data_IF_685305838655
#
_entry.id   IF_685305838655
#
_cell.length_a   1.000
_cell.length_b   1.000
_cell.length_c   1.000
_cell.angle_alpha   90.00
_cell.angle_beta   90.00
_cell.angle_gamma   90.00
#
_symmetry.space_group_name_H-M   'P 1'
#
loop_
_entity.id
_entity.type
_entity.pdbx_description
1 polymer ?
#
# COMPACT_ATOMS: atom_id res chain seq x y z
N UNK A 1 37.80 -38.48 -13.55
CA UNK A 1 36.27 -39.19 -12.53
C UNK A 1 35.77 -38.56 -11.67
N UNK A 2 34.74 -38.02 -12.67
CA UNK A 2 33.61 -37.58 -11.45
C UNK A 2 32.85 -38.43 -10.19
N UNK A 3 32.21 -38.26 -9.42
CA UNK A 3 31.82 -38.81 -8.18
C UNK A 3 30.56 -38.90 -8.61
N UNK A 4 29.59 -39.61 -8.99
CA UNK A 4 27.92 -39.83 -8.91
C UNK A 4 27.39 -39.95 -7.90
N UNK A 5 27.05 -38.99 -6.74
CA UNK A 5 26.45 -39.10 -5.41
C UNK A 5 24.98 -39.26 -5.84
N UNK A 6 24.13 -40.54 -5.44
CA UNK A 6 23.14 -40.82 -5.59
C UNK A 6 21.91 -40.37 -4.42
N UNK A 7 20.68 -40.31 -5.00
CA UNK A 7 20.06 -39.28 -3.85
C UNK A 7 19.01 -40.74 -3.67
N UNK A 8 18.86 -40.87 -2.58
CA UNK A 8 17.76 -41.95 -1.96
C UNK A 8 16.46 -41.04 -1.48
N UNK A 9 15.51 -41.59 -2.32
CA UNK A 9 14.03 -40.50 -1.71
C UNK A 9 13.29 -42.27 -1.25
N UNK A 10 13.25 -40.91 0.20
CA UNK A 10 12.45 -42.26 1.42
C UNK A 10 10.72 -41.55 0.86
N UNK A 11 10.23 -42.81 0.58
CA UNK A 11 8.89 -42.72 0.77
C UNK A 11 8.74 -43.16 2.17
N UNK A 12 7.67 -41.84 2.66
CA UNK A 12 7.29 -42.05 4.02
C UNK A 12 5.36 -41.99 3.72
N UNK A 13 5.26 -43.20 4.48
CA UNK A 13 4.21 -44.37 4.10
C UNK A 13 2.57 -43.82 5.48
N UNK A 14 1.66 -42.92 5.16
CA UNK A 14 0.48 -42.49 5.59
C UNK A 14 -0.29 -43.63 6.17
N UNK A 15 -0.44 -43.62 7.63
CA UNK A 15 -1.60 -44.69 8.84
C UNK A 15 -2.65 -44.05 8.03
N UNK A 16 -2.93 -45.06 8.27
CA UNK A 16 -4.73 -45.49 7.76
C UNK A 16 -5.50 -44.99 8.52
N UNK A 17 -6.98 -44.79 7.55
CA UNK A 17 -8.16 -44.49 8.32
C UNK A 17 -9.17 -45.41 8.47
N UNK A 18 -9.74 -45.88 9.84
CA UNK A 18 -10.35 -46.45 10.32
C UNK A 18 -11.51 -46.23 10.19
N UNK A 19 -12.70 -46.75 9.76
CA UNK A 19 -14.22 -46.90 9.60
C UNK A 19 -15.00 -46.24 10.70
N UNK A 20 -16.32 -45.76 10.58
CA UNK A 20 -16.87 -45.56 11.41
C UNK A 20 -17.43 -46.33 12.00
N UNK A 21 -17.92 -46.17 13.48
CA UNK A 21 -18.94 -47.10 14.15
C UNK A 21 -20.61 -47.11 13.82
N UNK A 22 -21.21 -48.21 13.62
CA UNK A 22 -22.77 -48.09 13.40
C UNK A 22 -23.54 -47.74 14.42
N UNK A 23 -24.33 -46.47 13.84
CA UNK A 23 -25.35 -46.18 14.16
C UNK A 23 -26.48 -47.05 14.27
N UNK A 24 -27.01 -47.42 15.58
CA UNK A 24 -28.34 -48.37 15.19
C UNK A 24 -29.04 -47.53 16.23
N UNK A 25 -30.30 -47.26 15.96
CA UNK A 25 -31.88 -47.07 16.57
C UNK A 25 -32.15 -45.31 16.40
N UNK A 26 -32.87 -45.09 15.45
CA UNK A 26 -34.01 -43.96 16.01
C UNK A 26 -35.25 -44.73 16.32
N UNK A 27 -35.43 -44.22 17.20
CA UNK A 27 -37.51 -44.51 17.47
C UNK A 27 -38.57 -43.51 16.53
N UNK A 28 -39.70 -44.04 16.73
CA UNK A 28 -40.77 -43.72 15.14
C UNK A 28 -41.03 -42.46 15.77
N UNK A 29 -41.37 -41.75 14.33
CA UNK A 29 -42.12 -41.20 14.50
C UNK A 29 -43.03 -40.63 14.73
N UNK A 30 -43.14 -39.18 16.14
CA UNK A 30 -44.43 -38.54 16.31
C UNK A 30 -44.74 -37.89 15.62
N UNK A 31 -46.49 -37.94 14.98
CA UNK A 31 -46.90 -36.51 14.50
C UNK A 31 -47.25 -35.35 14.87
N UNK A 32 -46.47 -34.31 14.52
CA UNK A 32 -46.32 -33.26 15.62
C UNK A 32 -46.95 -32.25 14.26
N UNK A 33 -48.53 -31.76 14.51
CA UNK A 33 -49.04 -30.60 13.81
C UNK A 33 -48.51 -29.80 13.41
N UNK A 34 -48.74 -29.47 11.90
CA UNK A 34 -48.73 -28.09 10.85
C UNK A 34 -48.52 -26.94 11.58
N UNK A 35 -47.93 -26.00 12.63
CA UNK A 35 -47.74 -24.67 12.86
C UNK A 35 -47.35 -23.77 11.71
N UNK A 36 -48.18 -23.45 10.93
CA UNK A 36 -48.20 -22.63 10.03
C UNK A 36 -47.93 -20.95 10.25
N UNK A 37 -46.84 -20.81 10.48
CA UNK A 37 -46.29 -19.29 10.87
C UNK A 37 -45.43 -19.03 9.81
N UNK A 38 -46.22 -18.35 8.40
CA UNK A 38 -45.41 -17.55 7.42
C UNK A 38 -44.85 -16.40 8.19
N UNK A 39 -43.38 -16.38 9.20
CA UNK A 39 -42.67 -15.56 9.01
C UNK A 39 -41.68 -15.26 8.58
N UNK A 40 -41.96 -14.24 7.25
CA UNK A 40 -41.10 -14.27 6.06
C UNK A 40 -39.69 -13.31 6.98
N UNK A 41 -38.79 -14.37 7.25
CA UNK A 41 -37.70 -13.76 8.08
C UNK A 41 -36.83 -13.04 6.64
N UNK A 42 -36.99 -11.19 7.08
CA UNK A 42 -36.13 -10.34 5.77
C UNK A 42 -34.77 -11.07 5.32
N UNK A 43 -34.36 -11.79 4.80
CA UNK A 43 -32.55 -12.16 4.52
C UNK A 43 -32.05 -10.62 4.68
N UNK A 44 -31.27 -10.03 5.73
CA UNK A 44 -30.41 -8.75 5.54
C UNK A 44 -29.34 -9.67 4.78
N UNK A 45 -29.44 -9.07 3.71
CA UNK A 45 -28.23 -8.95 2.98
C UNK A 45 -26.81 -8.83 4.20
N UNK A 46 -25.70 -9.24 4.01
CA UNK A 46 -24.71 -9.05 5.09
C UNK A 46 -23.97 -7.70 4.27
N UNK A 47 -23.87 -7.01 5.65
CA UNK A 47 -23.37 -5.43 5.55
C UNK A 47 -21.56 -5.95 5.23
N UNK A 48 -21.24 -5.20 4.00
CA UNK A 48 -19.54 -4.98 3.49
C UNK A 48 -19.15 -4.31 4.86
N UNK A 49 -17.86 -4.95 4.85
CA UNK A 49 -17.17 -4.60 5.61
C UNK A 49 -16.73 -3.22 5.67
N UNK A 50 -16.60 -2.49 7.03
CA UNK A 50 -16.34 -0.58 6.82
C UNK A 50 -15.01 -0.73 6.82
N UNK A 51 -14.23 0.50 6.59
CA UNK A 51 -13.31 0.36 6.97
C UNK A 51 -13.07 2.40 6.95
N UNK A 52 -12.15 2.64 8.46
CA UNK A 52 -11.69 3.77 8.28
C UNK A 52 -10.30 4.40 7.68
N UNK A 53 -10.65 5.41 7.17
CA UNK A 53 -9.87 6.03 5.82
C UNK A 53 -9.77 7.72 6.00
N UNK A 54 -8.37 8.00 6.18
CA UNK A 54 -8.23 9.71 6.02
C UNK A 54 -8.12 10.17 4.90
N UNK A 55 -8.96 11.21 4.73
CA UNK A 55 -8.92 12.19 3.55
C UNK A 55 -8.35 13.60 3.61
N UNK A 56 -8.36 14.04 2.67
CA UNK A 56 -7.59 15.51 2.40
C UNK A 56 -7.96 16.47 2.56
N UNK A 57 -8.58 17.33 3.61
CA UNK A 57 -9.77 18.59 3.03
C UNK A 57 -8.99 19.57 2.23
N UNK A 58 -9.28 20.27 1.01
CA UNK A 58 -8.54 21.14 0.27
C UNK A 58 -7.53 20.59 -0.14
N UNK A 59 -7.28 19.24 -0.91
CA UNK A 59 -5.96 18.98 -1.94
C UNK A 59 -6.15 18.49 -2.96
N UNK A 60 -5.35 18.78 -3.74
CA UNK A 60 -5.41 18.41 -5.08
C UNK A 60 -5.79 16.61 -5.31
N UNK A 61 -6.54 16.89 -6.12
CA UNK A 61 -6.56 15.52 -7.08
C UNK A 61 -5.30 14.28 -6.66
N UNK A 62 -4.04 14.90 -7.40
CA UNK A 62 -2.65 13.98 -7.27
C UNK A 62 -2.55 13.89 -5.66
N UNK A 63 -2.42 15.03 -4.47
CA UNK A 63 -2.29 14.73 -3.33
C UNK A 63 -3.84 13.96 -2.67
N UNK A 64 -4.58 13.61 -3.14
CA UNK A 64 -5.58 12.16 -2.90
C UNK A 64 -5.47 10.93 -3.23
N UNK A 65 -4.77 10.87 -4.58
CA UNK A 65 -4.47 9.73 -5.17
C UNK A 65 -3.03 9.44 -4.44
N UNK A 66 -2.32 10.04 -4.25
CA UNK A 66 -1.05 9.66 -3.27
C UNK A 66 -1.70 9.27 -2.08
N UNK A 67 -2.42 10.17 -0.83
CA UNK A 67 -3.04 9.67 0.51
C UNK A 67 -3.69 7.69 0.32
N UNK A 68 -4.62 8.58 -0.70
CA UNK A 68 -5.05 7.05 -1.16
C UNK A 68 -3.79 5.77 -1.52
N UNK A 69 -3.50 5.71 -1.84
CA UNK A 69 -2.13 4.95 -2.48
C UNK A 69 -1.34 4.32 -0.98
N UNK A 70 -0.79 5.46 -0.23
CA UNK A 70 0.31 5.06 0.41
C UNK A 70 -0.74 4.38 1.63
N UNK A 71 -2.71 4.47 1.59
CA UNK A 71 -3.18 4.14 2.73
C UNK A 71 -2.86 2.70 2.30
N UNK A 72 -3.36 2.14 1.20
CA UNK A 72 -3.58 1.19 0.20
C UNK A 72 -2.11 -0.02 0.41
N UNK A 73 -1.27 1.16 0.45
CA UNK A 73 0.22 0.15 0.76
C UNK A 73 0.16 0.11 2.39
N UNK A 74 -0.96 -0.12 3.03
CA UNK A 74 -0.84 -0.34 4.59
C UNK A 74 -0.32 0.41 5.45
N UNK A 75 -0.13 2.00 5.55
CA UNK A 75 0.10 3.29 5.89
C UNK A 75 -0.74 4.04 6.52
N UNK A 76 -1.25 3.25 7.94
CA UNK A 76 -2.29 4.11 8.71
C UNK A 76 -2.45 5.10 9.83
N UNK A 77 -1.12 5.67 9.90
CA UNK A 77 -0.84 6.18 11.04
C UNK A 77 -0.85 7.95 10.33
N UNK A 78 -1.29 8.97 10.81
CA UNK A 78 -1.63 10.14 10.40
C UNK A 78 -0.06 10.60 10.47
N UNK A 79 0.52 10.74 10.99
CA UNK A 79 1.87 11.50 10.77
C UNK A 79 3.04 10.25 10.29
N UNK A 80 2.38 9.69 9.96
CA UNK A 80 3.68 8.93 8.90
C UNK A 80 2.78 9.40 7.36
N UNK A 81 1.61 9.51 7.37
CA UNK A 81 1.27 9.61 5.60
C UNK A 81 1.48 11.71 5.94
N UNK A 82 1.02 12.30 6.53
CA UNK A 82 1.85 13.19 6.73
C UNK A 82 2.76 13.43 6.40
N UNK A 83 4.20 13.07 6.77
CA UNK A 83 5.43 13.05 6.62
C UNK A 83 5.84 12.90 4.91
N UNK A 84 5.01 11.70 4.23
CA UNK A 84 5.09 11.28 2.92
C UNK A 84 4.63 12.49 2.27
N UNK A 85 3.86 12.87 2.22
CA UNK A 85 2.76 13.97 2.00
C UNK A 85 3.34 15.78 1.81
N UNK A 86 3.70 15.57 2.76
CA UNK A 86 5.28 16.79 3.16
C UNK A 86 6.13 16.79 2.42
N UNK A 87 6.99 15.61 2.32
CA UNK A 87 8.65 15.07 1.60
C UNK A 87 7.95 15.73 0.10
N UNK A 88 7.18 14.61 -0.55
CA UNK A 88 6.72 14.80 -1.57
C UNK A 88 6.35 16.22 -2.61
N UNK A 89 5.41 17.17 -1.26
CA UNK A 89 5.03 18.38 -1.27
C UNK A 89 6.46 18.97 -1.48
N UNK A 90 7.63 18.92 -0.60
CA UNK A 90 8.55 19.87 -0.68
C UNK A 90 9.59 19.36 -2.46
N UNK A 91 9.31 18.32 -2.65
CA UNK A 91 10.20 17.95 -3.73
C UNK A 91 9.62 18.13 -5.26
N UNK A 92 8.53 18.46 -5.24
CA UNK A 92 7.54 18.24 -6.82
C UNK A 92 5.83 18.86 -6.83
N UNK A 93 5.81 19.45 -5.38
CA UNK A 93 4.27 19.87 -5.22
C UNK A 93 3.25 18.66 -5.72
N UNK A 94 3.67 17.46 -5.73
CA UNK A 94 2.90 16.44 -6.40
C UNK A 94 3.02 16.22 -7.95
N UNK A 95 3.91 17.34 -8.47
CA UNK A 95 3.39 17.44 -10.06
C UNK A 95 4.74 16.11 -10.70
N UNK A 96 3.85 14.94 -11.21
CA UNK A 96 4.73 13.91 -11.60
C UNK A 96 5.65 14.24 -12.88
N UNK A 97 5.80 15.07 -13.60
CA UNK A 97 6.25 15.64 -15.02
C UNK A 97 6.67 16.92 -14.59
N UNK A 98 7.78 16.84 -13.57
CA UNK A 98 8.69 18.44 -13.29
C UNK A 98 9.91 18.07 -13.36
N UNK A 99 10.73 18.69 -13.95
CA UNK A 99 12.13 18.68 -13.80
C UNK A 99 12.77 19.55 -13.23
N UNK A 100 13.78 19.01 -12.41
CA UNK A 100 14.89 20.50 -11.54
C UNK A 100 14.99 21.42 -12.45
N UNK A 101 14.23 22.51 -11.48
CA UNK A 101 14.21 23.89 -11.83
C UNK A 101 12.83 24.30 -12.11
N UNK A 102 12.30 23.66 -11.82
CA UNK A 102 10.28 23.51 -12.07
C UNK A 102 10.03 23.78 -13.48
N UNK A 103 10.40 23.28 -14.54
CA UNK A 103 9.91 22.95 -15.71
C UNK A 103 9.15 21.67 -15.90
N UNK A 104 7.84 22.15 -16.49
CA UNK A 104 7.25 20.70 -17.00
C UNK A 104 7.49 20.20 -18.16
N UNK A 105 7.58 18.87 -18.26
CA UNK A 105 8.10 17.96 -19.26
C UNK A 105 8.34 16.30 -19.36
N UNK A 106 8.33 16.04 -20.43
CA UNK A 106 8.39 14.50 -20.32
C UNK A 106 10.15 13.97 -19.37
N UNK A 107 9.53 12.91 -19.30
CA UNK A 107 10.82 12.23 -18.45
C UNK A 107 12.18 12.23 -19.29
N UNK A 108 11.61 11.92 -20.52
CA UNK A 108 13.05 11.39 -21.67
C UNK A 108 13.46 12.63 -22.27
N UNK A 109 13.31 13.73 -21.81
CA UNK A 109 13.66 15.22 -21.76
C UNK A 109 14.02 16.55 -20.51
N UNK A 110 14.38 15.49 -19.84
CA UNK A 110 14.97 15.66 -18.15
C UNK A 110 15.95 15.15 -18.53
N UNK A 111 16.93 15.78 -18.34
CA UNK A 111 18.43 15.33 -17.39
C UNK A 111 19.12 15.27 -16.30
N UNK A 112 17.36 15.77 -15.41
CA UNK A 112 18.26 16.12 -13.91
C UNK A 112 17.37 15.06 -13.06
N UNK A 113 17.13 16.09 -11.82
CA UNK A 113 15.82 15.62 -11.36
C UNK A 113 14.78 15.82 -11.42
N UNK A 114 14.01 14.38 -11.70
CA UNK A 114 12.68 13.85 -12.47
C UNK A 114 11.53 13.59 -11.19
N UNK A 115 10.29 14.49 -11.35
CA UNK A 115 9.23 13.53 -10.49
C UNK A 115 8.75 13.95 -9.14
N UNK A 116 7.82 13.08 -8.86
CA UNK A 116 7.56 13.27 -7.49
C UNK A 116 8.79 13.60 -6.18
N UNK A 117 9.36 13.04 -5.98
CA UNK A 117 10.53 12.78 -5.37
C UNK A 117 12.31 13.18 -5.95
N UNK A 118 12.15 14.02 -6.93
CA UNK A 118 13.22 14.46 -7.48
C UNK A 118 14.08 13.41 -7.95
N UNK A 119 13.73 12.22 -8.79
CA UNK A 119 15.09 11.39 -8.72
C UNK A 119 16.32 12.17 -9.37
N UNK A 120 17.01 12.09 -8.90
CA UNK A 120 18.66 12.96 -9.48
C UNK A 120 19.77 11.80 -9.88
N UNK A 121 19.72 10.55 -9.11
CA UNK A 121 20.79 10.11 -8.87
C UNK A 121 20.56 8.85 -10.37
N UNK A 122 21.70 8.70 -11.26
CA UNK A 122 21.63 7.43 -12.89
C UNK A 122 21.17 6.60 -12.53
N UNK A 123 20.62 5.62 -11.24
CA UNK A 123 20.48 4.38 -11.03
C UNK A 123 19.21 4.40 -10.61
N UNK A 124 18.65 5.67 -9.82
CA UNK A 124 17.29 5.93 -9.84
C UNK A 124 16.70 6.84 -10.83
N UNK A 125 16.95 7.66 -11.47
CA UNK A 125 16.28 8.05 -12.91
C UNK A 125 16.15 7.25 -13.74
N UNK A 126 17.23 6.55 -14.11
CA UNK A 126 16.61 5.48 -15.02
C UNK A 126 16.02 4.37 -14.81
N UNK A 127 16.14 3.59 -13.25
CA UNK A 127 15.27 2.72 -12.45
C UNK A 127 13.78 2.92 -12.72
N UNK A 128 13.68 4.34 -13.10
CA UNK A 128 11.97 4.74 -13.07
C UNK A 128 11.68 3.83 -14.59
N UNK A 129 12.40 4.80 -15.44
CA UNK A 129 12.52 4.38 -16.97
C UNK A 129 11.90 2.91 -16.87
N UNK A 130 12.96 1.68 -16.30
CA UNK A 130 13.05 0.45 -16.59
C UNK A 130 11.53 0.01 -16.10
N UNK A 131 11.34 0.45 -15.15
CA UNK A 131 10.20 0.38 -13.39
C UNK A 131 8.95 0.19 -14.94
N UNK A 132 9.12 1.53 -15.60
CA UNK A 132 7.78 1.62 -16.43
C UNK A 132 7.84 0.88 -17.35
N UNK A 133 8.46 0.27 -18.02
CA UNK A 133 8.95 -0.56 -19.39
C UNK A 133 8.49 -1.78 -18.79
N UNK A 134 9.09 -2.31 -17.69
CA UNK A 134 8.67 -3.22 -17.08
C UNK A 134 7.51 -3.65 -17.21
N UNK A 135 6.81 -2.97 -15.81
CA UNK A 135 5.84 -3.13 -15.37
C UNK A 135 4.30 -2.34 -16.16
N UNK A 136 4.60 -1.46 -17.13
CA UNK A 136 3.88 -0.51 -17.73
C UNK A 136 3.13 0.73 -17.24
N UNK A 137 3.26 1.72 -18.23
CA UNK A 137 2.59 3.07 -17.71
C UNK A 137 3.83 3.49 -18.43
N UNK A 138 3.36 5.36 -18.28
CA UNK A 138 4.35 6.36 -18.49
C UNK A 138 5.34 6.67 -17.00
N UNK A 139 7.19 6.61 -17.30
CA UNK A 139 7.73 7.62 -16.40
C UNK A 139 6.84 8.86 -15.93
N UNK A 140 5.93 9.29 -16.57
CA UNK A 140 5.88 10.93 -16.28
C UNK A 140 4.53 10.95 -15.45
N UNK A 141 3.66 9.47 -15.19
CA UNK A 141 2.66 9.36 -14.76
C UNK A 141 2.70 9.24 -13.62
N UNK A 142 1.65 9.56 -12.43
CA UNK A 142 1.86 9.94 -11.05
C UNK A 142 1.69 8.33 -11.04
N UNK A 143 0.34 7.52 -11.20
CA UNK A 143 0.75 6.28 -10.53
C UNK A 143 2.01 5.12 -11.07
N UNK A 144 2.83 5.39 -11.86
CA UNK A 144 3.72 4.95 -12.61
C UNK A 144 4.97 5.20 -11.46
N UNK A 145 5.07 6.41 -10.75
CA UNK A 145 6.22 7.11 -9.88
C UNK A 145 5.58 6.45 -8.59
N UNK A 146 4.22 6.70 -7.98
CA UNK A 146 3.93 6.20 -7.19
C UNK A 146 4.73 4.39 -6.57
N UNK A 147 4.23 3.85 -7.96
CA UNK A 147 4.32 2.39 -7.67
C UNK A 147 5.92 2.03 -7.69
N UNK A 148 6.71 2.89 -8.66
CA UNK A 148 8.38 2.69 -8.67
C UNK A 148 8.96 3.34 -6.95
N UNK A 149 8.59 3.98 -6.69
CA UNK A 149 8.60 4.69 -5.48
C UNK A 149 8.78 3.81 -4.40
N UNK A 150 7.36 3.19 -3.87
CA UNK A 150 7.27 1.62 -2.94
C UNK A 150 8.04 0.52 -3.84
N UNK A 151 8.90 0.23 -4.84
CA UNK A 151 9.55 -0.24 -4.98
C UNK A 151 10.92 -0.07 -4.97
N UNK A 152 11.34 0.18 -4.89
CA UNK A 152 12.78 1.08 -4.73
C UNK A 152 13.07 0.51 -3.04
N UNK A 153 14.73 0.14 -3.67
CA UNK A 153 15.39 -0.57 -2.28
C UNK A 153 15.23 0.51 -0.90
N UNK A 154 15.53 2.16 -1.08
CA UNK A 154 15.18 3.05 -0.35
C UNK A 154 14.31 3.00 0.30
N UNK A 155 13.00 3.22 -0.43
CA UNK A 155 11.93 2.70 -0.03
C UNK A 155 11.60 1.36 1.08
N UNK A 156 11.80 0.07 0.90
CA UNK A 156 11.68 -0.87 1.15
C UNK A 156 12.38 -0.81 2.64
N UNK A 157 13.44 -0.03 2.96
CA UNK A 157 14.21 -0.29 3.86
C UNK A 157 13.51 0.39 5.18
N UNK A 158 12.55 1.14 5.00
CA UNK A 158 11.89 1.67 6.09
C UNK A 158 10.22 1.85 5.98
N UNK A 159 9.93 1.03 4.61
CA UNK A 159 8.70 0.65 4.36
C UNK A 159 7.94 0.68 5.88
N UNK A 160 8.47 -0.90 6.67
CA UNK A 160 7.50 -1.51 7.83
C UNK A 160 7.70 -0.17 9.03
N UNK A 161 8.54 0.42 9.10
CA UNK A 161 9.06 1.46 9.81
C UNK A 161 8.21 2.79 9.42
N UNK A 162 7.79 2.73 8.38
CA UNK A 162 6.50 3.54 8.37
C UNK A 162 4.70 3.19 8.29
N UNK A 163 4.59 1.62 8.51
CA UNK A 163 3.37 1.41 8.59
C UNK A 163 3.30 0.88 10.19
N UNK A 164 4.51 1.32 11.04
CA UNK A 164 4.59 1.29 12.46
C UNK A 164 4.07 2.33 12.90
N UNK A 165 2.95 2.35 13.53
CA UNK A 165 1.86 3.55 13.91
C UNK A 165 2.80 4.00 15.23
N UNK A 166 2.04 5.27 15.65
CA UNK A 166 2.20 5.73 17.22
C UNK A 166 3.97 6.74 17.09
N UNK A 167 4.60 7.21 16.47
CA UNK A 167 5.54 8.03 16.19
C UNK A 167 5.13 9.50 15.95
N UNK A 168 5.89 10.36 16.18
CA UNK A 168 6.57 11.66 16.19
C UNK A 168 6.31 11.94 14.39
N UNK A 169 6.11 13.38 13.95
CA UNK A 169 6.48 13.88 12.80
C UNK A 169 7.84 13.45 12.30
N UNK A 170 8.54 13.89 13.44
CA UNK A 170 10.06 13.83 13.40
C UNK A 170 10.90 12.82 13.50
N UNK A 171 10.34 11.67 14.39
CA UNK A 171 10.55 10.64 13.64
C UNK A 171 10.60 9.73 12.62
N UNK A 172 9.39 10.09 12.03
CA UNK A 172 9.17 9.44 10.38
C UNK A 172 9.56 10.38 9.72
N UNK A 173 10.16 11.72 9.61
CA UNK A 173 11.16 12.57 9.19
C UNK A 173 12.32 12.10 8.84
N UNK A 174 13.01 11.50 9.84
CA UNK A 174 14.41 10.76 9.92
C UNK A 174 14.13 9.84 9.27
N UNK A 175 13.19 8.66 9.37
CA UNK A 175 12.91 7.92 8.40
C UNK A 175 13.23 8.03 6.78
N UNK A 176 12.05 9.40 6.62
CA UNK A 176 11.94 9.55 5.46
C UNK A 176 13.60 10.45 4.51
N UNK A 177 13.94 10.87 5.15
CA UNK A 177 15.89 10.84 5.16
C UNK A 177 16.53 10.07 4.26
N UNK A 178 16.33 9.26 5.08
CA UNK A 178 17.25 7.25 4.15
C UNK A 178 16.58 7.30 2.89
N UNK A 179 14.95 7.18 2.72
CA UNK A 179 14.93 7.32 1.34
C UNK A 179 14.74 8.41 0.40
N UNK A 180 14.78 9.40 0.58
CA UNK A 180 14.64 10.57 -0.12
C UNK A 180 16.44 11.52 -0.02
N UNK A 181 17.04 11.13 0.95
CA UNK A 181 18.16 11.70 0.80
C UNK A 181 18.26 13.33 0.68
N UNK A 182 17.56 14.17 0.94
CA UNK A 182 18.00 15.63 0.48
C UNK A 182 18.64 16.14 0.96
N UNK A 183 19.86 16.60 0.44
CA UNK A 183 21.00 17.83 0.94
C UNK A 183 20.16 18.93 1.83
N UNK A 184 19.18 19.58 1.80
CA UNK A 184 18.74 20.57 2.29
C UNK A 184 17.06 20.44 2.46
N UNK A 185 16.90 20.55 3.95
CA UNK A 185 15.70 20.33 4.62
C UNK A 185 14.34 21.18 3.96
N UNK A 186 14.86 21.96 4.04
CA UNK A 186 13.23 22.96 3.15
C UNK A 186 12.43 23.13 4.61
N UNK A 187 10.89 22.97 3.77
CA UNK A 187 9.96 22.99 4.26
C UNK A 187 9.10 21.43 4.84
N UNK A 188 9.53 21.03 4.87
CA UNK A 188 8.94 19.16 4.92
C UNK A 188 8.13 19.16 6.05
N UNK A 189 8.87 19.45 7.04
CA UNK A 189 8.59 19.00 8.77
C UNK A 189 7.22 19.85 8.39
N UNK A 190 7.17 21.78 8.13
CA UNK A 190 5.65 22.34 8.04
C UNK A 190 4.86 21.87 7.17
N UNK A 191 5.03 21.24 6.10
CA UNK A 191 4.55 21.06 4.65
C UNK A 191 3.63 19.32 5.78
N UNK A 192 4.21 18.44 6.64
CA UNK A 192 4.00 17.42 7.08
C UNK A 192 2.33 18.02 8.27
N UNK A 193 3.07 18.48 9.18
CA UNK A 193 2.20 19.31 9.96
C UNK A 193 0.87 20.55 9.51
N UNK A 194 1.08 20.67 8.02
CA UNK A 194 0.07 21.31 7.14
C UNK A 194 -0.82 20.08 6.52
N UNK A 195 -0.70 19.11 6.09
CA UNK A 195 -1.12 17.87 6.01
C UNK A 195 -2.17 17.36 7.38
N UNK A 196 -1.43 17.39 8.44
CA UNK A 196 -1.94 16.35 9.38
C UNK A 196 -2.70 17.65 9.79
N UNK A 197 -3.11 18.89 9.86
CA UNK A 197 -4.59 19.64 9.53
C UNK A 197 -5.46 19.18 8.75
N UNK A 198 -4.52 19.01 7.82
CA UNK A 198 -6.32 19.07 7.06
C UNK A 198 -6.87 17.55 6.54
N UNK A 199 -6.43 16.71 7.01
CA UNK A 199 -6.45 15.28 7.43
C UNK A 199 -7.95 14.97 8.27
N UNK A 200 -9.05 14.29 7.88
CA UNK A 200 -10.15 13.71 8.47
C UNK A 200 -10.16 12.48 7.86
N UNK A 201 -11.50 11.80 8.90
CA UNK A 201 -11.62 10.66 8.93
C UNK A 201 -12.71 10.71 8.13
N UNK A 202 -12.75 9.60 7.40
CA UNK A 202 -14.06 8.93 6.46
C UNK A 202 -14.38 7.33 6.52
N UNK A 203 -15.29 6.93 7.01
CA UNK A 203 -15.85 5.66 7.09
C UNK A 203 -16.45 5.01 5.68
N UNK A 204 -15.14 4.52 5.25
CA UNK A 204 -16.00 3.66 3.48
C UNK A 204 -15.92 2.31 3.27
N UNK A 205 -16.70 2.02 2.66
CA UNK A 205 -17.18 0.43 2.56
C UNK A 205 -16.18 -0.33 1.63
N UNK A 206 -15.58 -1.36 1.99
CA UNK A 206 -14.32 -2.02 1.11
C UNK A 206 -15.27 -2.88 0.78
N UNK A 207 -14.58 -2.70 -1.06
CA UNK A 207 -15.33 -3.74 -1.85
C UNK A 207 -14.39 -5.44 -2.01
#
# INVERSE_FOLDING_TARGET
LPLLASVTTSSATLPGLFPPPPVSGLPPFSIIKEFDTKTATKEVAPEKPKETRLICKGCSNEEHLALEFFQDAGIKDRNALATIMGNIKQESTFRSSVCEGGSITSYYNCGRGYGLIQWTSADRYYGLGDFAKKYGGSPSSLNTQLRYLTNEVQWQRIAEKMKSPGKSINRYMDYAYSWIGWGHHGNRTRYAYDYLNKFATKTVEVS
#
